data_IF_297134909236
#
_entry.id   IF_297134909236
#
_cell.length_a   1.000
_cell.length_b   1.000
_cell.length_c   1.000
_cell.angle_alpha   90.00
_cell.angle_beta   90.00
_cell.angle_gamma   90.00
#
_symmetry.space_group_name_H-M   'P 1'
#
loop_
_entity.id
_entity.type
_entity.pdbx_description
1 polymer ?
#
# COMPACT_ATOMS: atom_id res chain seq x y z
N UNK A 1 -10.47 34.23 34.20
CA UNK A 1 -11.15 33.46 33.35
C UNK A 1 -9.91 32.71 32.49
N UNK A 2 -10.41 31.42 32.62
CA UNK A 2 -9.03 30.41 31.99
C UNK A 2 -9.77 29.99 30.86
N UNK A 3 -9.42 30.60 29.71
CA UNK A 3 -9.69 29.36 28.01
C UNK A 3 -9.11 28.38 28.19
N UNK A 4 -10.38 27.21 27.99
CA UNK A 4 -9.49 26.17 28.12
C UNK A 4 -9.92 26.54 26.26
N UNK A 5 -8.96 26.18 25.63
CA UNK A 5 -9.19 25.80 24.06
C UNK A 5 -9.07 24.40 23.88
N UNK A 6 -10.58 23.84 23.84
CA UNK A 6 -10.51 22.38 23.57
C UNK A 6 -10.10 21.98 22.21
N UNK A 7 -8.69 22.52 21.41
CA UNK A 7 -8.57 21.91 20.09
C UNK A 7 -8.08 20.89 19.52
N UNK A 8 -9.61 20.03 19.58
CA UNK A 8 -9.00 18.50 18.63
C UNK A 8 -9.64 17.74 18.38
N UNK A 9 -10.82 17.23 17.49
CA UNK A 9 -11.23 16.27 16.91
C UNK A 9 -11.73 16.49 15.66
N UNK A 10 -10.88 17.18 14.74
CA UNK A 10 -10.76 16.55 13.05
C UNK A 10 -10.40 15.38 12.78
N UNK A 11 -11.77 14.46 13.45
CA UNK A 11 -12.17 13.17 12.10
C UNK A 11 -11.15 13.84 10.75
N UNK A 12 -10.16 13.50 10.80
CA UNK A 12 -9.93 13.67 9.35
C UNK A 12 -10.07 12.00 9.24
N UNK A 13 -11.15 11.64 8.38
CA UNK A 13 -11.81 10.55 7.74
C UNK A 13 -10.40 10.08 7.18
N UNK A 14 -9.24 9.04 8.08
CA UNK A 14 -7.92 8.71 7.50
C UNK A 14 -8.14 7.88 6.14
N UNK A 15 -7.94 8.95 5.21
CA UNK A 15 -7.87 8.81 3.76
C UNK A 15 -6.81 7.39 3.65
N UNK A 16 -7.86 6.67 2.91
CA UNK A 16 -6.25 5.24 2.54
C UNK A 16 -6.09 5.74 0.96
N UNK A 17 -4.77 6.20 1.12
CA UNK A 17 -3.77 5.83 -0.27
C UNK A 17 -3.79 4.69 -0.79
N UNK A 18 -4.30 4.62 -1.89
CA UNK A 18 -4.02 3.31 -3.29
C UNK A 18 -3.27 3.53 -4.02
N UNK A 19 -2.36 2.35 -4.30
CA UNK A 19 -1.28 2.81 -5.63
C UNK A 19 -1.67 1.51 -5.83
N UNK A 20 -1.14 1.57 -7.14
CA UNK A 20 -0.80 0.42 -8.43
C UNK A 20 0.13 0.08 -7.94
N UNK A 21 0.20 -1.61 -8.81
CA UNK A 21 1.66 -2.41 -8.79
C UNK A 21 1.48 -2.75 -9.95
N UNK A 22 2.35 -2.11 -11.04
CA UNK A 22 2.16 -2.47 -12.62
C UNK A 22 3.64 -3.64 -13.17
N UNK A 23 3.44 -4.92 -13.70
CA UNK A 23 4.37 -5.04 -14.67
C UNK A 23 4.43 -5.22 -16.11
N UNK A 24 5.44 -4.80 -16.74
CA UNK A 24 5.16 -4.45 -17.91
C UNK A 24 4.28 -3.79 -18.44
N UNK A 25 3.73 -2.58 -17.59
CA UNK A 25 2.65 -1.77 -18.17
C UNK A 25 1.08 -2.72 -17.34
N UNK A 26 1.30 -4.04 -16.75
CA UNK A 26 -0.54 -4.76 -16.24
C UNK A 26 -0.38 -4.24 -15.00
N UNK A 27 -1.57 -3.98 -14.43
CA UNK A 27 -1.87 -3.74 -13.19
C UNK A 27 -1.54 -5.66 -12.96
N UNK A 28 -0.78 -5.89 -11.61
CA UNK A 28 -0.98 -7.28 -10.70
C UNK A 28 -1.03 -6.75 -9.12
N UNK A 29 -1.19 -6.10 -8.67
CA UNK A 29 -1.92 -5.57 -7.53
C UNK A 29 -2.32 -4.18 -7.10
N UNK A 30 -2.67 -4.05 -6.22
CA UNK A 30 -3.11 -2.69 -5.53
C UNK A 30 -2.01 -2.69 -4.03
N UNK A 31 -1.56 -1.81 -3.79
CA UNK A 31 -1.13 -0.86 -2.54
C UNK A 31 -1.97 -0.08 -1.93
N UNK A 32 -2.30 -0.62 -0.54
CA UNK A 32 -3.22 0.44 0.33
C UNK A 32 -2.55 0.89 1.38
N UNK A 33 -2.21 1.94 1.86
CA UNK A 33 -1.82 2.70 2.88
C UNK A 33 -2.72 3.38 3.73
N UNK A 34 -2.46 3.37 5.07
CA UNK A 34 -3.33 3.90 5.64
C UNK A 34 -3.07 3.68 7.02
N UNK A 35 -2.76 5.13 7.79
CA UNK A 35 -2.86 5.09 9.00
C UNK A 35 -3.04 4.19 10.15
N UNK A 36 -2.21 3.40 10.80
CA UNK A 36 -2.68 2.35 12.13
C UNK A 36 -3.46 2.88 12.98
N UNK A 37 -4.55 2.20 13.34
CA UNK A 37 -5.86 2.80 14.39
C UNK A 37 -4.81 2.96 15.53
N UNK A 38 -4.18 2.04 15.99
CA UNK A 38 -3.94 1.74 17.80
C UNK A 38 -2.60 2.60 17.55
N UNK A 39 -1.57 2.76 17.15
CA UNK A 39 -0.04 3.33 17.09
C UNK A 39 -0.07 4.80 16.28
N UNK A 40 -0.12 5.97 17.08
CA UNK A 40 0.14 6.84 16.76
C UNK A 40 1.74 6.78 16.10
N UNK A 41 2.03 7.64 15.21
CA UNK A 41 3.18 7.80 14.23
C UNK A 41 3.43 6.88 13.23
N UNK A 42 2.21 5.48 12.99
CA UNK A 42 2.76 4.72 12.38
C UNK A 42 1.64 4.22 10.95
N UNK A 43 1.68 3.99 10.35
CA UNK A 43 0.76 3.49 8.59
C UNK A 43 1.19 2.05 8.40
N UNK A 44 0.16 1.89 8.04
CA UNK A 44 -0.08 0.17 6.97
C UNK A 44 0.05 0.49 5.81
N UNK A 45 0.75 -0.59 5.62
CA UNK A 45 1.20 -0.81 4.13
C UNK A 45 0.33 -2.64 3.76
N UNK A 46 -0.63 -2.59 3.09
CA UNK A 46 -1.16 -3.62 2.72
C UNK A 46 -1.25 -3.68 1.04
N UNK A 47 -0.50 -4.83 0.60
CA UNK A 47 -0.50 -5.16 -0.58
C UNK A 47 -1.52 -6.62 -0.94
N UNK A 48 -2.25 -6.28 -2.22
CA UNK A 48 -3.38 -6.98 -2.48
C UNK A 48 -3.15 -7.83 -3.70
N UNK A 49 -2.55 -8.95 -3.96
CA UNK A 49 -2.54 -9.10 -5.56
C UNK A 49 -4.28 -9.23 -6.09
N UNK A 50 -4.22 -8.63 -7.52
CA UNK A 50 -5.32 -8.64 -8.26
C UNK A 50 -5.38 -10.57 -8.70
N UNK A 51 -6.16 -11.41 -8.31
CA UNK A 51 -6.51 -12.36 -8.42
C UNK A 51 -6.93 -12.71 -10.05
N UNK A 52 -6.60 -12.93 -11.06
CA UNK A 52 -6.68 -12.54 -12.52
C UNK A 52 -8.05 -14.00 -12.26
N UNK A 53 -8.96 -13.87 -12.52
CA UNK A 53 -10.47 -14.61 -13.01
C UNK A 53 -10.57 -15.04 -14.67
N UNK A 54 -9.50 -15.80 -14.18
CA UNK A 54 -8.93 -16.55 -15.83
C UNK A 54 -7.70 -17.67 -15.62
N UNK A 55 -7.67 -18.77 -16.25
CA UNK A 55 -6.81 -19.81 -14.98
C UNK A 55 -5.26 -19.47 -15.78
N UNK A 56 -4.81 -19.92 -14.28
CA UNK A 56 -3.81 -20.18 -13.72
C UNK A 56 -2.44 -20.19 -14.67
N UNK A 57 -2.93 -20.01 -16.17
CA UNK A 57 -2.06 -20.68 -17.59
C UNK A 57 -1.69 -19.74 -18.23
N UNK A 58 -1.77 -18.51 -17.93
CA UNK A 58 -0.94 -17.01 -18.12
C UNK A 58 0.17 -17.25 -18.07
N UNK A 59 1.51 -17.78 -18.33
CA UNK A 59 2.66 -17.89 -18.59
C UNK A 59 3.67 -16.60 -18.81
N UNK A 60 2.93 -15.98 -19.38
CA UNK A 60 3.38 -14.34 -20.05
C UNK A 60 3.36 -13.29 -18.90
N UNK A 61 3.19 -13.70 -17.68
CA UNK A 61 3.45 -12.86 -16.48
C UNK A 61 4.39 -13.57 -15.59
N UNK A 62 5.98 -13.22 -15.89
CA UNK A 62 7.39 -13.75 -15.07
C UNK A 62 6.27 -13.52 -13.57
N UNK A 63 6.18 -12.73 -13.04
CA UNK A 63 5.45 -12.73 -11.32
C UNK A 63 4.35 -12.64 -11.12
N UNK A 64 4.74 -13.71 -9.95
CA UNK A 64 3.17 -13.75 -9.25
C UNK A 64 3.56 -13.21 -8.05
N UNK A 65 2.44 -12.66 -7.15
CA UNK A 65 1.86 -12.24 -5.69
C UNK A 65 1.32 -13.55 -5.28
N UNK A 66 2.13 -14.02 -4.37
CA UNK A 66 0.74 -15.00 -3.40
C UNK A 66 0.64 -14.22 -2.10
N UNK A 67 -0.70 -14.10 -2.49
CA UNK A 67 -1.77 -13.81 -1.48
C UNK A 67 -1.11 -12.43 -1.06
N UNK A 68 -2.19 -11.88 -0.09
CA UNK A 68 -1.85 -10.74 0.92
C UNK A 68 -0.96 -10.28 1.33
N UNK A 69 -0.18 -9.30 1.22
CA UNK A 69 1.12 -8.77 2.22
C UNK A 69 0.86 -8.28 2.89
N UNK A 70 1.15 -7.54 4.20
CA UNK A 70 1.02 -6.46 4.83
C UNK A 70 1.96 -5.94 6.35
N UNK A 71 2.20 -5.02 6.29
CA UNK A 71 3.47 -4.33 7.65
C UNK A 71 3.26 -3.19 7.95
N UNK A 72 3.49 -2.61 9.03
CA UNK A 72 3.52 -1.80 9.90
C UNK A 72 4.62 -0.89 9.82
N UNK A 73 4.40 0.47 9.73
CA UNK A 73 6.04 1.33 9.13
C UNK A 73 5.92 2.69 9.78
N UNK A 74 6.99 3.15 10.71
CA UNK A 74 6.85 4.67 11.00
C UNK A 74 6.65 5.59 9.82
N UNK A 75 6.05 6.96 10.85
CA UNK A 75 5.40 8.02 9.24
C UNK A 75 6.40 8.79 8.96
N UNK A 76 7.91 8.53 9.16
CA UNK A 76 9.13 9.14 8.95
C UNK A 76 9.90 8.15 7.75
N UNK A 77 9.38 7.33 7.38
CA UNK A 77 9.91 6.30 6.11
C UNK A 77 8.75 6.61 5.03
N UNK A 78 9.49 6.70 3.59
CA UNK A 78 9.02 7.27 2.78
C UNK A 78 7.90 5.93 2.08
N UNK A 79 6.74 6.35 1.81
CA UNK A 79 5.63 5.30 1.34
C UNK A 79 6.36 4.63 0.48
N UNK A 80 6.44 5.20 -0.61
CA UNK A 80 7.00 4.41 -1.73
C UNK A 80 7.81 3.20 -1.28
N UNK A 81 9.35 3.51 -0.62
CA UNK A 81 9.86 2.75 0.22
C UNK A 81 9.23 1.47 1.12
N UNK A 82 8.44 2.30 1.50
CA UNK A 82 7.68 1.15 2.66
C UNK A 82 7.03 0.28 1.96
N UNK A 83 6.47 0.33 0.24
CA UNK A 83 5.31 -0.70 -0.72
C UNK A 83 6.72 -1.37 -0.82
N UNK A 84 7.80 -1.09 -0.94
CA UNK A 84 9.16 -1.60 -1.86
C UNK A 84 9.13 -2.80 -0.79
N UNK A 85 9.41 -2.36 0.52
CA UNK A 85 10.21 -3.60 1.51
C UNK A 85 8.70 -4.29 1.38
N UNK A 86 7.63 -4.15 1.27
CA UNK A 86 6.67 -4.88 1.35
C UNK A 86 6.13 -6.26 0.41
N UNK A 87 7.12 -5.82 -0.78
CA UNK A 87 7.22 -5.91 -2.10
C UNK A 87 8.29 -6.65 -1.98
N UNK A 88 9.20 -6.88 -1.31
CA UNK A 88 10.35 -7.50 -1.19
C UNK A 88 10.17 -8.68 -0.20
N UNK A 89 9.46 -8.72 0.39
CA UNK A 89 8.43 -9.99 1.64
C UNK A 89 7.75 -10.46 0.17
N UNK A 90 7.30 -10.23 -0.79
CA UNK A 90 6.46 -11.25 -1.54
C UNK A 90 7.52 -12.04 -2.31
N UNK A 91 8.57 -11.58 -2.44
CA UNK A 91 9.56 -12.13 -3.04
C UNK A 91 9.56 -11.46 -4.70
N UNK A 92 9.56 -10.12 -4.30
CA UNK A 92 9.18 -10.13 -5.96
C UNK A 92 10.49 -8.69 -5.89
N UNK A 93 11.23 -8.82 -6.77
CA UNK A 93 12.21 -7.76 -6.64
C UNK A 93 11.87 -6.49 -7.24
N UNK A 94 11.80 -5.52 -6.80
CA UNK A 94 11.46 -3.86 -6.65
C UNK A 94 11.16 -3.41 -8.06
N UNK A 95 12.44 -3.50 -8.92
CA UNK A 95 12.97 -3.30 -10.14
C UNK A 95 12.26 -3.90 -10.76
N UNK A 96 12.06 -4.84 -10.84
CA UNK A 96 10.76 -5.12 -11.89
C UNK A 96 9.41 -4.22 -12.07
N UNK A 97 9.01 -3.80 -11.35
CA UNK A 97 7.70 -3.37 -10.79
C UNK A 97 7.15 -1.49 -11.02
N UNK A 98 6.39 -1.34 -10.85
CA UNK A 98 6.02 0.16 -10.94
C UNK A 98 5.07 0.25 -9.87
N UNK A 99 5.52 1.38 -9.04
CA UNK A 99 4.32 1.74 -8.48
C UNK A 99 3.73 3.37 -8.63
N UNK A 100 2.70 2.90 -8.61
CA UNK A 100 1.79 3.87 -9.28
C UNK A 100 0.66 4.54 -8.08
N UNK A 101 0.98 6.28 -7.57
CA UNK A 101 -0.58 6.97 -6.99
C UNK A 101 -1.65 6.76 -7.97
N UNK A 102 -2.55 6.10 -6.98
CA UNK A 102 -4.06 6.40 -7.87
C UNK A 102 -4.60 7.82 -7.16
N UNK A 103 -4.79 8.77 -8.08
CA UNK A 103 -5.56 9.98 -7.69
C UNK A 103 -7.11 9.57 -7.52
N UNK A 104 -7.29 10.17 -6.65
CA UNK A 104 -8.98 9.83 -5.85
C UNK A 104 -9.69 11.19 -6.76
N UNK A 105 -10.37 10.91 -7.80
CA UNK A 105 -11.42 11.74 -8.50
C UNK A 105 -12.20 11.88 -7.84
#
# INVERSE_FOLDING_TARGET
MHFVFLLKKENSTKMTDRYEILHKGRRIGLAYVSPHPDFEGHFVVSIIPLERKGKWEDDTLEIHLEGPHSDIFANSIDVTTAINDVLSQAAIEDWKVQVRAVKHF
#
